data_IF_938017590377
#
_entry.id   IF_938017590377
#
_cell.length_a   1.000
_cell.length_b   1.000
_cell.length_c   1.000
_cell.angle_alpha   90.00
_cell.angle_beta   90.00
_cell.angle_gamma   90.00
#
_symmetry.space_group_name_H-M   'P 1'
#
loop_
_entity.id
_entity.type
_entity.pdbx_description
1 polymer ?
#
# COMPACT_ATOMS: atom_id res chain seq x y z
N UNK A 1 5.18 -6.59 13.94
CA UNK A 1 3.84 -5.53 13.80
C UNK A 1 3.25 -5.06 14.97
N UNK A 2 3.45 -3.54 15.52
CA UNK A 2 2.20 -3.71 16.61
C UNK A 2 1.36 -2.10 16.50
N UNK A 3 0.40 -1.79 17.28
CA UNK A 3 0.28 -0.57 17.12
C UNK A 3 0.82 0.08 16.98
N UNK A 4 2.00 0.69 18.28
CA UNK A 4 2.70 1.97 18.25
C UNK A 4 3.44 1.89 16.97
N UNK A 5 3.95 0.72 16.22
CA UNK A 5 5.18 0.72 15.24
C UNK A 5 4.20 1.15 13.89
N UNK A 6 2.90 0.85 14.02
CA UNK A 6 1.85 1.48 12.54
C UNK A 6 2.33 2.95 13.13
N UNK A 7 1.68 3.43 14.17
CA UNK A 7 2.11 5.24 14.56
C UNK A 7 2.72 6.10 14.52
N UNK A 8 4.51 5.29 14.73
CA UNK A 8 5.49 5.66 13.88
C UNK A 8 5.82 5.40 12.47
N UNK A 9 5.08 4.37 12.05
CA UNK A 9 5.07 4.32 10.55
C UNK A 9 4.47 5.46 9.71
N UNK A 10 3.20 6.02 10.29
CA UNK A 10 2.68 7.25 10.44
C UNK A 10 0.94 6.77 9.98
N UNK A 11 0.63 5.36 10.05
CA UNK A 11 -0.96 5.14 9.97
C UNK A 11 -1.90 5.92 11.26
N UNK A 12 -2.81 6.12 10.86
CA UNK A 12 -3.94 7.07 11.49
C UNK A 12 -4.48 5.51 11.74
N UNK A 13 -3.96 4.90 12.98
CA UNK A 13 -4.02 3.96 13.58
C UNK A 13 -5.46 4.31 14.74
N UNK A 14 -5.89 5.26 14.71
CA UNK A 14 -7.62 5.70 15.59
C UNK A 14 -8.58 5.56 14.06
N UNK A 15 -8.01 5.50 13.08
CA UNK A 15 -9.56 5.62 12.38
C UNK A 15 -9.49 3.87 12.10
N UNK A 16 -8.33 3.44 11.83
CA UNK A 16 -8.16 1.75 11.13
C UNK A 16 -8.91 1.36 12.66
N UNK A 17 -8.53 1.27 13.83
CA UNK A 17 -9.45 0.58 15.10
C UNK A 17 -10.79 1.14 14.69
N UNK A 18 -11.31 2.32 14.40
CA UNK A 18 -12.57 2.60 14.62
C UNK A 18 -13.30 1.38 13.54
N UNK A 19 -12.60 1.37 12.56
CA UNK A 19 -13.00 0.21 11.36
C UNK A 19 -13.28 -1.12 11.74
N UNK A 20 -12.42 -1.45 12.64
CA UNK A 20 -12.41 -2.47 13.37
C UNK A 20 -12.89 -2.66 14.69
N UNK A 21 -13.71 -2.06 14.90
CA UNK A 21 -14.65 -1.84 16.07
C UNK A 21 -13.75 -1.64 17.91
N UNK A 22 -12.54 -0.58 17.32
CA UNK A 22 -12.03 -1.11 18.54
C UNK A 22 -10.93 -2.36 18.76
N UNK A 23 -11.01 -3.03 17.69
CA UNK A 23 -10.25 -4.69 18.33
C UNK A 23 -8.86 -4.63 17.50
N UNK A 24 -7.85 -4.47 17.97
CA UNK A 24 -6.26 -3.99 17.55
C UNK A 24 -5.77 -5.62 17.15
N UNK A 25 -6.53 -6.84 17.50
CA UNK A 25 -5.90 -8.37 16.85
C UNK A 25 -6.54 -8.31 15.56
N UNK A 26 -7.75 -7.73 15.28
CA UNK A 26 -8.35 -7.75 14.17
C UNK A 26 -7.81 -6.72 12.88
N UNK A 27 -7.70 -5.52 13.97
CA UNK A 27 -6.87 -4.88 13.15
C UNK A 27 -5.72 -5.18 12.18
N UNK A 28 -5.11 -5.68 12.99
CA UNK A 28 -3.36 -6.05 12.88
C UNK A 28 -3.64 -7.23 11.52
N UNK A 29 -4.72 -8.37 12.11
CA UNK A 29 -4.58 -9.58 10.94
C UNK A 29 -5.11 -8.99 9.46
N UNK A 30 -6.58 -7.69 9.48
CA UNK A 30 -6.57 -7.06 8.11
C UNK A 30 -5.52 -6.15 7.79
N UNK A 31 -4.40 -5.58 8.70
CA UNK A 31 -3.58 -5.13 7.87
C UNK A 31 -2.78 -6.57 7.17
N UNK A 32 -2.40 -7.73 8.06
CA UNK A 32 -1.24 -8.61 7.51
C UNK A 32 -1.77 -9.37 6.27
N UNK A 33 -3.48 -9.58 6.21
CA UNK A 33 -4.04 -10.25 5.00
C UNK A 33 -3.86 -8.83 3.48
N UNK A 34 -4.17 -7.76 3.88
CA UNK A 34 -3.84 -6.85 2.89
C UNK A 34 -2.64 -6.36 2.56
N UNK A 35 -1.15 -6.72 2.76
CA UNK A 35 0.30 -6.55 2.67
C UNK A 35 0.53 -8.09 2.08
N UNK A 36 0.04 -9.04 2.02
CA UNK A 36 -0.45 -10.34 1.45
C UNK A 36 -0.47 -10.21 0.70
N UNK A 37 -0.86 -9.16 -0.32
CA UNK A 37 -1.52 -9.50 -1.30
C UNK A 37 -0.34 -9.54 -2.59
N UNK A 38 -0.59 -10.61 -3.33
CA UNK A 38 0.44 -10.79 -4.38
C UNK A 38 0.52 -10.01 -5.38
N UNK A 39 -0.57 -8.75 -5.80
CA UNK A 39 -0.46 -7.73 -6.39
C UNK A 39 0.62 -6.77 -6.45
N UNK A 40 1.14 -6.63 -5.36
CA UNK A 40 2.78 -5.97 -4.72
C UNK A 40 3.60 -6.23 -5.62
N UNK A 41 3.81 -7.99 -5.61
CA UNK A 41 4.76 -8.40 -6.47
C UNK A 41 4.64 -8.21 -7.84
N UNK A 42 3.58 -8.63 -8.55
CA UNK A 42 3.51 -8.48 -9.40
C UNK A 42 3.15 -7.04 -10.28
N UNK A 43 2.94 -6.38 -9.90
CA UNK A 43 2.98 -4.78 -9.90
C UNK A 43 4.58 -4.36 -10.75
N UNK A 44 5.53 -5.27 -9.91
CA UNK A 44 7.00 -5.01 -10.29
C UNK A 44 7.39 -5.36 -11.76
N UNK A 45 6.55 -6.56 -12.13
CA UNK A 45 7.02 -7.55 -13.22
C UNK A 45 6.26 -5.92 -14.31
N UNK A 46 5.08 -5.79 -14.21
CA UNK A 46 3.74 -4.64 -15.04
C UNK A 46 4.83 -3.71 -15.05
N UNK A 47 5.79 -3.21 -14.42
CA UNK A 47 6.12 -1.94 -14.84
C UNK A 47 7.44 -2.13 -15.68
N UNK A 48 8.00 -2.92 -15.34
CA UNK A 48 9.55 -3.43 -15.95
C UNK A 48 9.18 -3.83 -17.28
N UNK A 49 7.99 -4.43 -17.38
CA UNK A 49 7.10 -4.79 -19.01
C UNK A 49 6.81 -4.00 -19.60
N UNK A 50 6.84 -2.65 -19.08
CA UNK A 50 5.89 -1.45 -19.92
C UNK A 50 4.84 -1.41 -20.18
N UNK A 51 4.12 -2.70 -19.20
CA UNK A 51 2.59 -2.73 -19.40
C UNK A 51 1.49 -2.08 -18.82
N UNK A 52 1.60 -0.59 -19.01
CA UNK A 52 1.24 0.52 -17.78
C UNK A 52 0.08 0.68 -17.74
N UNK A 53 -1.04 -0.08 -18.53
CA UNK A 53 -2.57 0.47 -18.34
C UNK A 53 -2.78 -0.93 -17.44
N UNK A 54 -2.38 -2.05 -17.45
CA UNK A 54 -2.41 -3.50 -16.20
C UNK A 54 -1.65 -2.74 -14.61
N UNK A 55 -0.58 -2.43 -14.74
CA UNK A 55 0.21 -1.63 -14.04
C UNK A 55 -1.11 -0.43 -12.88
N UNK A 56 -1.94 -0.07 -14.03
CA UNK A 56 -2.77 1.15 -13.15
C UNK A 56 -4.03 0.26 -12.48
N UNK A 57 -4.69 -0.54 -13.70
CA UNK A 57 -5.78 -1.55 -12.39
C UNK A 57 -5.75 -2.09 -11.45
N UNK A 58 -3.88 -2.53 -11.73
CA UNK A 58 -3.10 -3.11 -10.35
C UNK A 58 -3.13 -2.53 -8.62
N UNK A 59 -2.82 -1.34 -9.43
CA UNK A 59 -2.25 -0.04 -8.15
C UNK A 59 -3.84 0.36 -8.42
N UNK A 60 -4.79 0.34 -8.78
CA UNK A 60 -6.00 0.94 -8.43
C UNK A 60 -6.52 0.07 -7.39
N UNK A 61 -6.83 -1.27 -7.65
CA UNK A 61 -6.90 -1.92 -6.39
C UNK A 61 -6.43 -1.89 -5.50
N UNK A 62 -5.16 -2.03 -5.59
CA UNK A 62 -4.34 -2.39 -4.12
C UNK A 62 -4.22 -1.08 -3.34
N UNK A 63 -4.89 0.80 -3.72
CA UNK A 63 -4.95 1.90 -3.25
C UNK A 63 -6.58 1.16 -2.59
N UNK A 64 -7.49 0.25 -3.10
CA UNK A 64 -9.01 0.49 -2.92
C UNK A 64 -8.49 -0.52 -1.48
N UNK A 65 -8.10 -1.40 -1.47
CA UNK A 65 -7.14 -2.66 -0.47
C UNK A 65 -6.61 -1.52 1.11
N UNK A 66 -5.43 -0.97 0.51
CA UNK A 66 -4.48 -0.13 1.64
C UNK A 66 -5.52 0.92 1.74
N UNK A 67 -5.97 1.61 1.10
CA UNK A 67 -7.30 2.57 1.91
C UNK A 67 -8.38 2.50 3.29
N UNK A 68 -8.80 1.24 3.09
CA UNK A 68 -9.38 0.61 4.39
C UNK A 68 -8.73 0.16 5.36
N UNK A 69 -7.22 0.18 5.49
CA UNK A 69 -6.79 0.19 6.57
C UNK A 69 -5.57 1.28 7.35
N UNK A 70 -5.74 2.47 6.30
CA UNK A 70 -5.56 3.78 6.91
C UNK A 70 -3.98 3.89 7.62
N UNK A 71 -3.47 3.33 6.53
CA UNK A 71 -1.87 3.04 6.38
C UNK A 71 -1.27 4.42 5.90
N UNK A 72 -1.16 5.39 6.25
CA UNK A 72 -1.01 6.66 5.28
C UNK A 72 0.08 7.06 3.89
N UNK A 73 1.03 7.07 5.06
CA UNK A 73 2.17 7.01 3.86
C UNK A 73 2.38 5.95 2.79
N UNK A 74 1.70 5.10 3.17
CA UNK A 74 1.75 3.53 2.26
C UNK A 74 0.66 4.24 1.21
N UNK A 75 -0.47 4.71 1.54
CA UNK A 75 -1.46 4.90 0.57
C UNK A 75 -1.41 6.06 -0.22
N UNK A 76 -0.78 7.24 0.41
CA UNK A 76 -0.41 8.22 -0.28
C UNK A 76 0.68 7.98 -1.45
N UNK A 77 1.76 7.01 -1.20
CA UNK A 77 2.67 6.47 -2.48
C UNK A 77 1.61 5.64 -3.51
N UNK A 78 1.20 4.88 -2.90
CA UNK A 78 0.12 4.01 -4.15
C UNK A 78 -0.70 4.91 -4.87
N UNK A 79 -1.40 5.91 -3.86
CA UNK A 79 -2.24 6.70 -4.75
C UNK A 79 -1.62 7.74 -6.00
N UNK A 80 -0.84 8.13 -5.46
CA UNK A 80 0.58 9.26 -5.86
C UNK A 80 0.81 8.15 -7.74
N UNK A 81 1.23 6.72 -7.83
CA UNK A 81 1.43 5.85 -8.39
C UNK A 81 0.35 5.83 -9.35
N UNK A 82 -0.93 5.34 -8.87
CA UNK A 82 -2.44 5.88 -9.51
C UNK A 82 -2.20 6.79 -10.41
N UNK A 83 -2.34 8.06 -9.94
CA UNK A 83 -2.72 9.41 -10.64
C UNK A 83 -1.22 9.72 -11.25
N UNK A 84 -0.02 8.54 -11.62
CA UNK A 84 0.90 8.91 -12.46
C UNK A 84 0.82 7.80 -13.95
N UNK A 85 0.23 6.67 -13.45
CA UNK A 85 -0.08 5.31 -14.23
C UNK A 85 -1.21 6.01 -15.34
N UNK A 86 -2.06 6.59 -14.35
CA UNK A 86 -3.45 7.18 -15.24
C UNK A 86 -3.22 8.02 -16.61
N UNK A 87 -2.62 8.95 -16.46
CA UNK A 87 -1.62 9.88 -17.44
C UNK A 87 -0.41 9.17 -17.83
N UNK A 88 -0.08 8.32 -17.43
CA UNK A 88 1.13 7.48 -17.99
C UNK A 88 2.60 8.57 -18.06
N UNK A 89 2.39 9.51 -16.94
CA UNK A 89 3.42 10.41 -16.54
C UNK A 89 5.14 9.70 -16.95
N UNK A 90 5.79 10.26 -17.20
CA UNK A 90 6.85 10.05 -17.34
C UNK A 90 7.76 10.08 -15.85
N UNK A 91 7.69 9.34 -15.12
CA UNK A 91 8.11 9.31 -14.03
C UNK A 91 9.59 7.42 -13.56
N UNK A 92 9.98 8.42 -12.82
CA UNK A 92 10.73 6.84 -12.22
C UNK A 92 9.62 5.99 -11.31
N UNK A 93 8.98 5.17 -12.24
CA UNK A 93 7.91 4.07 -11.39
C UNK A 93 8.62 2.73 -10.68
N UNK A 94 10.24 2.59 -10.70
CA UNK A 94 10.91 1.92 -10.87
C UNK A 94 10.98 2.06 -9.07
N UNK A 95 11.57 3.86 -8.61
CA UNK A 95 11.64 4.22 -7.86
C UNK A 95 10.22 4.22 -6.88
N UNK A 96 9.28 4.78 -7.62
CA UNK A 96 7.99 4.98 -6.86
C UNK A 96 8.02 3.10 -6.30
N UNK A 97 7.86 2.20 -7.31
CA UNK A 97 7.97 0.75 -6.56
C UNK A 97 8.50 0.12 -5.22
N UNK A 98 9.49 0.75 -5.46
CA UNK A 98 10.66 0.07 -4.20
C UNK A 98 10.25 1.18 -3.03
N UNK A 99 9.60 2.51 -3.11
CA UNK A 99 9.15 2.89 -2.37
C UNK A 99 8.08 2.41 -1.44
N UNK A 100 7.16 1.80 -2.08
CA UNK A 100 6.11 0.85 -1.69
C UNK A 100 6.33 -0.44 -1.12
N UNK A 101 7.08 -1.08 -1.55
CA UNK A 101 7.83 -2.61 -1.32
C UNK A 101 8.86 -1.72 -0.25
N UNK A 102 9.30 -0.87 0.18
CA UNK A 102 10.12 -0.54 1.71
C UNK A 102 9.07 -0.02 2.75
N UNK A 103 7.93 0.63 2.32
CA UNK A 103 7.25 0.87 3.17
C UNK A 103 6.44 -0.30 3.56
N UNK A 104 6.12 -1.21 2.45
CA UNK A 104 5.34 -2.44 3.23
C UNK A 104 5.83 -3.28 4.20
N UNK A 105 7.84 -3.70 3.72
CA UNK A 105 8.56 -4.31 4.42
C UNK A 105 8.60 -3.65 5.99
N UNK A 106 8.59 -2.41 6.11
CA UNK A 106 8.78 -1.86 7.37
C UNK A 106 7.41 -1.89 8.37
N UNK A 107 6.64 -1.71 7.59
CA UNK A 107 5.02 -2.43 8.82
C UNK A 107 4.85 -4.12 8.78
N UNK A 108 5.17 -4.48 7.95
CA UNK A 108 5.62 -6.15 8.06
C UNK A 108 6.49 -6.37 9.46
N UNK A 109 7.45 -5.77 9.41
CA UNK A 109 8.99 -5.86 10.35
C UNK A 109 8.97 -5.34 11.83
N UNK A 110 8.24 -4.11 12.47
CA UNK A 110 8.55 -3.35 12.95
C UNK A 110 6.98 -3.84 13.80
#
# INVERSE_FOLDING_TARGET
MTIDSLREFGANVDEGLERCMGMEDFYLEMIELGLSDQRFEALGELLDAGRFDEAFEMVHALKGVIGNLALGPLYNTISDMTEFLRVKADVDYKALYQRVMEQRKRIMEG
#
